data_IF_842715431116
#
_entry.id   IF_842715431116
#
_cell.length_a   1.000
_cell.length_b   1.000
_cell.length_c   1.000
_cell.angle_alpha   90.00
_cell.angle_beta   90.00
_cell.angle_gamma   90.00
#
_symmetry.space_group_name_H-M   'P 1'
#
loop_
_entity.id
_entity.type
_entity.pdbx_description
1 polymer ?
#
# COMPACT_ATOMS: atom_id res chain seq x y z
N UNK A 1 7.66 -7.04 -12.80
CA UNK A 1 6.29 -6.86 -13.97
C UNK A 1 6.84 -5.11 -14.18
N UNK A 2 6.53 -5.02 -15.74
CA UNK A 2 7.52 -3.95 -16.42
C UNK A 2 6.77 -2.57 -16.14
N UNK A 3 7.28 -1.15 -16.13
CA UNK A 3 6.59 -0.33 -15.85
C UNK A 3 5.27 0.21 -16.53
N UNK A 4 4.97 0.09 -17.92
CA UNK A 4 3.64 0.15 -18.47
C UNK A 4 2.87 -0.48 -18.09
N UNK A 5 3.20 -2.03 -17.90
CA UNK A 5 2.27 -2.55 -17.31
C UNK A 5 1.30 -2.10 -15.88
N UNK A 6 2.59 -1.93 -14.94
CA UNK A 6 2.23 -1.23 -13.77
C UNK A 6 1.26 -0.03 -13.63
N UNK A 7 1.29 0.67 -14.82
CA UNK A 7 0.94 1.89 -15.51
C UNK A 7 -0.79 1.45 -15.15
N UNK A 8 -0.75 0.70 -16.10
CA UNK A 8 -2.17 -0.25 -16.81
C UNK A 8 -3.12 -0.34 -15.42
N UNK A 9 -1.74 -1.62 -14.52
CA UNK A 9 -2.85 -2.36 -13.20
C UNK A 9 -3.10 -1.04 -12.52
N UNK A 10 -2.36 -0.22 -12.10
CA UNK A 10 -2.90 0.75 -11.04
C UNK A 10 -4.04 1.60 -11.86
N UNK A 11 -4.50 1.99 -12.73
CA UNK A 11 -5.91 2.25 -12.92
C UNK A 11 -6.73 1.39 -12.75
N UNK A 12 -6.75 0.84 -11.82
CA UNK A 12 -7.81 0.00 -11.21
C UNK A 12 -7.90 0.03 -10.20
N UNK A 13 -9.14 0.84 -9.32
CA UNK A 13 -8.95 1.02 -7.95
C UNK A 13 -8.60 -0.58 -7.33
N UNK A 14 -8.17 0.26 -5.94
CA UNK A 14 -7.92 -0.72 -4.82
C UNK A 14 -5.95 -0.36 -4.98
N UNK A 15 -5.29 -2.26 -4.66
CA UNK A 15 -3.98 -1.81 -5.03
C UNK A 15 -3.28 -2.89 -5.70
N UNK A 16 -2.26 -3.04 -5.76
CA UNK A 16 -1.21 -4.06 -6.22
C UNK A 16 -0.27 -5.08 -5.56
N UNK A 17 -0.47 -6.08 -5.22
CA UNK A 17 0.35 -7.03 -4.38
C UNK A 17 1.09 -7.45 -5.07
N UNK A 18 2.53 -7.42 -4.85
CA UNK A 18 3.71 -7.68 -5.57
C UNK A 18 4.32 -8.20 -4.75
N UNK A 19 5.01 -9.13 -4.96
CA UNK A 19 6.47 -10.06 -3.96
C UNK A 19 7.56 -9.22 -4.41
N UNK A 20 8.87 -9.23 -3.72
CA UNK A 20 9.86 -8.42 -3.63
C UNK A 20 10.81 -8.83 -5.14
N UNK A 21 10.81 -9.88 -5.37
CA UNK A 21 11.20 -10.48 -6.79
C UNK A 21 10.26 -10.07 -7.89
N UNK A 22 9.68 -9.17 -8.10
CA UNK A 22 8.34 -8.03 -8.95
C UNK A 22 7.32 -9.27 -9.61
N UNK A 23 6.72 -10.55 -9.07
CA UNK A 23 5.57 -11.11 -9.41
C UNK A 23 4.62 -10.64 -8.74
N UNK A 24 3.74 -10.24 -9.51
CA UNK A 24 2.33 -9.62 -8.77
C UNK A 24 1.92 -10.94 -8.87
N UNK A 25 1.06 -10.91 -7.67
CA UNK A 25 0.17 -11.99 -7.05
C UNK A 25 -1.41 -11.47 -7.24
N UNK A 26 -1.66 -9.84 -7.27
CA UNK A 26 -3.36 -9.89 -7.87
C UNK A 26 -2.99 -8.17 -7.76
N UNK A 27 -3.94 -7.67 -8.76
CA UNK A 27 -4.95 -6.56 -8.99
C UNK A 27 -5.95 -5.89 -8.44
N UNK A 28 -6.00 -4.78 -7.65
CA UNK A 28 -7.58 -3.82 -7.91
C UNK A 28 -7.54 -4.69 -5.69
N UNK A 29 -6.71 -4.87 -5.62
CA UNK A 29 -7.01 -5.14 -3.89
C UNK A 29 -7.64 -4.85 -3.29
N UNK A 30 -8.56 -4.89 -2.22
CA UNK A 30 -8.67 -4.14 -1.40
C UNK A 30 -8.09 -4.74 0.14
N UNK A 31 -7.11 -3.71 0.58
CA UNK A 31 -6.44 -3.57 1.53
C UNK A 31 -7.31 -3.28 2.53
N UNK A 32 -7.40 -3.94 3.72
CA UNK A 32 -7.91 -3.60 4.71
C UNK A 32 -7.09 -4.42 5.87
N UNK A 33 -7.37 -4.16 7.14
CA UNK A 33 -6.89 -4.93 8.22
C UNK A 33 -7.18 -4.50 9.81
N UNK A 34 -7.11 -5.13 10.63
CA UNK A 34 -7.75 -5.17 12.05
C UNK A 34 -7.46 -3.56 12.33
N UNK A 35 -8.68 -2.51 12.98
CA UNK A 35 -8.92 -1.59 13.41
C UNK A 35 -7.94 -0.78 13.93
N UNK A 36 -6.93 0.12 13.97
CA UNK A 36 -5.77 1.01 14.89
C UNK A 36 -5.41 1.87 14.69
N UNK A 37 -5.31 2.95 16.39
CA UNK A 37 -5.16 4.06 16.32
C UNK A 37 -4.27 4.51 15.63
N UNK A 38 -3.01 3.64 14.96
CA UNK A 38 -2.31 4.80 14.30
C UNK A 38 -2.62 5.23 12.87
N UNK A 39 -4.14 5.44 12.51
CA UNK A 39 -4.34 5.96 11.62
C UNK A 39 -4.63 8.00 11.76
N UNK A 40 -4.33 8.41 10.80
CA UNK A 40 -4.39 9.77 10.61
C UNK A 40 -5.43 10.42 10.00
N UNK A 41 -6.45 10.98 10.66
CA UNK A 41 -7.68 11.85 9.55
C UNK A 41 -7.01 12.89 8.93
N UNK A 42 -6.09 13.40 8.67
CA UNK A 42 -5.50 14.38 7.88
C UNK A 42 -5.29 13.71 7.04
N UNK A 43 -5.02 12.16 6.47
CA UNK A 43 -4.38 11.76 5.35
C UNK A 43 -5.99 10.88 4.53
N UNK A 44 -6.23 10.44 3.56
CA UNK A 44 -7.04 10.13 2.65
C UNK A 44 -6.98 8.28 2.97
N UNK A 45 -8.30 7.71 2.20
CA UNK A 45 -8.12 6.54 2.94
C UNK A 45 -7.34 5.05 2.03
N UNK A 46 -6.43 5.69 1.21
CA UNK A 46 -5.93 5.14 0.45
C UNK A 46 -4.55 4.60 1.87
N UNK A 47 -3.92 5.91 2.58
CA UNK A 47 -3.16 6.03 3.13
C UNK A 47 -3.24 4.74 4.45
N UNK A 48 -4.50 5.62 5.16
CA UNK A 48 -5.12 4.79 5.87
C UNK A 48 -5.45 2.98 6.20
N UNK A 49 -6.11 3.04 4.87
CA UNK A 49 -5.95 1.15 4.41
C UNK A 49 -4.66 0.47 4.62
N UNK A 50 -3.61 1.23 4.25
CA UNK A 50 -2.38 0.35 4.23
C UNK A 50 -1.60 0.65 5.52
N UNK A 51 -1.73 1.51 6.44
CA UNK A 51 -1.56 1.86 7.54
C UNK A 51 -1.80 0.58 8.72
N UNK A 52 -3.53 0.01 8.25
CA UNK A 52 -4.20 -1.33 8.81
C UNK A 52 -3.43 -2.38 8.48
N UNK A 53 -3.55 -2.41 7.07
CA UNK A 53 -3.01 -3.79 6.56
C UNK A 53 -1.59 -4.15 7.11
N UNK A 54 -0.75 -3.08 6.73
CA UNK A 54 0.80 -3.26 7.16
C UNK A 54 0.82 -3.17 9.10
N UNK A 55 0.16 -3.20 9.61
CA UNK A 55 -0.05 -2.85 11.31
C UNK A 55 -0.45 -4.19 11.18
N UNK A 56 -1.84 -5.00 11.06
CA UNK A 56 -1.83 -6.27 11.43
C UNK A 56 -1.49 -7.17 10.51
N UNK A 57 -0.38 -7.00 9.63
CA UNK A 57 0.29 -8.29 8.69
C UNK A 57 0.91 -9.33 9.70
N UNK A 58 0.54 -10.53 9.68
CA UNK A 58 1.76 -11.46 10.72
C UNK A 58 3.12 -11.12 9.81
N UNK A 59 2.90 -10.96 8.33
CA UNK A 59 3.99 -11.44 7.73
C UNK A 59 4.69 -9.74 7.64
N UNK A 60 6.26 -9.48 7.24
CA UNK A 60 6.70 -8.81 6.61
C UNK A 60 6.23 -7.81 5.68
N UNK A 61 5.77 -6.53 5.53
CA UNK A 61 5.18 -5.86 4.29
C UNK A 61 5.64 -4.48 4.50
N UNK A 62 5.63 -4.11 2.82
CA UNK A 62 5.87 -2.89 2.60
C UNK A 62 4.57 -2.32 1.55
N UNK A 63 4.24 -1.62 2.26
CA UNK A 63 2.93 -0.86 1.46
C UNK A 63 3.58 0.64 1.04
N UNK A 64 3.91 0.97 -0.38
CA UNK A 64 3.95 2.13 -1.17
C UNK A 64 2.36 2.75 -1.54
N UNK A 65 2.63 3.47 -1.44
CA UNK A 65 1.15 4.84 -1.26
C UNK A 65 1.60 6.03 -1.75
N UNK A 66 1.44 6.03 -2.98
CA UNK A 66 1.23 7.58 -3.83
C UNK A 66 -0.33 8.45 -3.90
N UNK A 67 -0.11 9.33 -3.24
CA UNK A 67 -0.66 10.28 -3.18
C UNK A 67 -1.61 10.82 -4.66
N UNK A 68 -2.76 11.50 -4.78
CA UNK A 68 -2.81 12.24 -6.02
C UNK A 68 -2.14 13.11 -5.99
N UNK A 69 -1.78 14.59 -4.50
CA UNK A 69 -1.32 15.42 -4.55
C UNK A 69 0.38 14.93 -4.93
N UNK A 70 1.08 13.67 -5.17
CA UNK A 70 1.84 13.61 -5.73
C UNK A 70 2.89 13.12 -4.27
N UNK A 71 2.39 13.01 -3.34
CA UNK A 71 3.65 12.37 -1.96
C UNK A 71 3.67 10.91 -2.66
N UNK A 72 4.38 10.52 -1.89
CA UNK A 72 4.94 9.16 -1.25
C UNK A 72 5.32 8.70 0.03
N UNK A 73 4.25 7.86 0.18
CA UNK A 73 4.65 7.14 1.63
C UNK A 73 5.31 5.63 1.58
N UNK A 74 6.17 5.53 2.49
CA UNK A 74 6.58 3.97 2.88
C UNK A 74 6.11 3.39 3.88
N UNK A 75 5.76 2.39 4.50
CA UNK A 75 5.08 2.18 5.30
C UNK A 75 5.40 0.36 5.70
N UNK A 76 5.86 -0.03 6.44
CA UNK A 76 6.26 1.16 7.74
C UNK A 76 7.19 1.92 7.48
N UNK A 77 7.65 2.92 8.02
CA UNK A 77 8.21 3.55 7.50
C UNK A 77 10.43 3.47 7.97
N UNK A 78 11.34 3.72 6.91
CA UNK A 78 12.45 2.95 7.09
C UNK A 78 12.96 3.99 8.19
N UNK A 79 12.79 4.86 8.97
CA UNK A 79 13.36 6.03 9.98
C UNK A 79 12.52 5.33 11.41
N UNK A 80 11.82 3.93 11.49
CA UNK A 80 12.20 3.66 12.48
C UNK A 80 12.95 2.18 13.19
N UNK A 81 13.71 2.65 13.77
CA UNK A 81 15.03 1.82 14.49
C UNK A 81 14.82 2.02 16.20
#
# INVERSE_FOLDING_TARGET
MTAPVLRQATSIDGAVLIEPTGVCHAIGVILDGQATEKGDSSRGARYNSAVRYVSSSPYPCLAIVVSEDGWIDLLPSATQA
#
